data_IF_069800498601
#
_entry.id   IF_069800498601
#
_cell.length_a   1.000
_cell.length_b   1.000
_cell.length_c   1.000
_cell.angle_alpha   90.00
_cell.angle_beta   90.00
_cell.angle_gamma   90.00
#
_symmetry.space_group_name_H-M   'P 1'
#
loop_
_entity.id
_entity.type
_entity.pdbx_description
1 polymer ?
#
# COMPACT_ATOMS: atom_id res chain seq x y z
N UNK A 1 45.13 -26.31 -54.69
CA UNK A 1 45.77 -27.64 -54.06
C UNK A 1 44.42 -27.86 -53.16
N UNK A 2 43.68 -29.08 -53.12
CA UNK A 2 42.88 -29.89 -52.26
C UNK A 2 41.83 -29.07 -51.40
N UNK A 3 40.65 -29.28 -52.37
CA UNK A 3 39.56 -30.41 -51.89
C UNK A 3 39.53 -31.12 -50.48
N UNK A 4 38.41 -30.74 -49.54
CA UNK A 4 37.66 -31.65 -49.35
C UNK A 4 36.02 -31.55 -48.71
N UNK A 5 35.26 -31.93 -48.96
CA UNK A 5 33.89 -32.24 -49.10
C UNK A 5 33.72 -33.22 -47.92
N UNK A 6 32.60 -32.47 -46.61
CA UNK A 6 32.24 -33.68 -46.10
C UNK A 6 30.42 -32.82 -45.62
N UNK A 7 30.09 -33.63 -46.70
CA UNK A 7 28.58 -34.17 -46.43
C UNK A 7 27.84 -33.40 -45.02
N UNK A 8 26.88 -33.31 -45.91
CA UNK A 8 25.23 -33.34 -45.17
C UNK A 8 24.85 -34.82 -44.67
N UNK A 9 24.45 -34.42 -42.98
CA UNK A 9 23.93 -35.10 -42.93
C UNK A 9 22.54 -34.97 -42.99
N UNK A 10 21.33 -35.65 -43.18
CA UNK A 10 20.14 -35.89 -43.95
C UNK A 10 19.84 -36.17 -42.10
N UNK A 11 19.30 -35.64 -41.67
CA UNK A 11 18.46 -36.11 -40.17
C UNK A 11 17.22 -36.17 -40.33
N UNK A 12 16.61 -37.49 -41.20
CA UNK A 12 14.97 -37.68 -41.47
C UNK A 12 14.30 -37.42 -39.87
N UNK A 13 13.76 -36.56 -39.49
CA UNK A 13 13.01 -36.94 -38.27
C UNK A 13 11.27 -37.11 -38.54
N UNK A 14 11.27 -38.93 -38.25
CA UNK A 14 10.28 -39.22 -38.68
C UNK A 14 9.05 -38.46 -37.89
N UNK A 15 7.97 -38.48 -38.45
CA UNK A 15 6.56 -38.12 -38.07
C UNK A 15 6.30 -39.09 -37.07
N UNK A 16 6.26 -39.62 -35.92
CA UNK A 16 5.98 -40.11 -34.81
C UNK A 16 4.66 -39.56 -34.09
N UNK A 17 3.69 -39.55 -34.91
CA UNK A 17 2.17 -39.19 -33.90
C UNK A 17 1.96 -39.19 -33.05
N UNK A 18 2.57 -38.60 -31.47
CA UNK A 18 2.09 -39.20 -30.76
C UNK A 18 0.66 -37.69 -30.01
N UNK A 19 -0.16 -38.21 -30.26
CA UNK A 19 -1.20 -36.57 -29.78
C UNK A 19 -1.20 -37.11 -28.01
N UNK A 20 -0.06 -36.47 -27.70
CA UNK A 20 0.45 -35.90 -26.58
C UNK A 20 -0.26 -34.58 -25.81
N UNK A 21 -1.66 -34.74 -24.66
CA UNK A 21 -2.08 -34.10 -24.27
C UNK A 21 -1.29 -33.51 -23.81
N UNK A 22 -0.51 -32.74 -23.92
CA UNK A 22 -0.38 -30.91 -23.20
C UNK A 22 -1.17 -30.15 -22.63
N UNK A 23 -2.27 -30.89 -21.68
CA UNK A 23 -2.81 -29.76 -21.03
C UNK A 23 -1.64 -28.63 -20.22
N UNK A 24 -1.92 -27.71 -20.94
CA UNK A 24 -0.92 -26.83 -20.40
C UNK A 24 -1.58 -26.20 -19.14
N UNK A 25 -1.59 -26.34 -18.23
CA UNK A 25 -2.65 -25.98 -17.21
C UNK A 25 -1.31 -24.17 -17.14
N UNK A 26 -2.08 -23.28 -17.66
CA UNK A 26 -1.87 -22.30 -17.60
C UNK A 26 -2.25 -21.32 -15.95
N UNK A 27 -1.80 -22.26 -15.09
CA UNK A 27 -2.02 -21.64 -13.42
C UNK A 27 -1.69 -20.15 -13.74
N UNK A 28 -2.50 -19.71 -14.35
CA UNK A 28 -2.85 -17.96 -14.24
C UNK A 28 -2.62 -17.79 -12.52
N UNK A 29 -1.50 -17.80 -12.14
CA UNK A 29 -1.07 -17.16 -10.62
C UNK A 29 -1.07 -15.56 -11.04
N UNK A 30 -2.33 -15.27 -10.77
CA UNK A 30 -2.46 -13.97 -10.33
C UNK A 30 -2.21 -13.57 -9.12
N UNK A 31 -0.68 -13.27 -8.91
CA UNK A 31 -0.10 -12.74 -8.06
C UNK A 31 -0.67 -11.35 -7.95
N UNK A 32 -1.54 -11.43 -6.81
CA UNK A 32 -2.58 -10.33 -6.70
C UNK A 32 -1.02 -9.58 -5.52
N UNK A 33 -0.86 -8.78 -6.21
CA UNK A 33 0.48 -8.08 -5.15
C UNK A 33 -0.32 -7.26 -4.03
N UNK A 34 -0.69 -8.06 -2.99
CA UNK A 34 -1.17 -7.57 -2.06
C UNK A 34 -0.31 -6.34 -1.38
N UNK A 35 -0.85 -5.33 -1.42
CA UNK A 35 0.14 -3.96 -0.71
C UNK A 35 0.69 -4.48 0.50
N UNK A 36 1.82 -5.03 1.46
CA UNK A 36 2.15 -5.25 2.31
C UNK A 36 2.30 -4.38 2.83
N UNK A 37 1.99 -4.25 4.39
CA UNK A 37 1.23 -3.26 5.19
C UNK A 37 2.82 -2.95 5.51
N UNK A 38 3.43 -1.44 5.68
CA UNK A 38 4.71 -1.15 6.22
C UNK A 38 4.98 -1.96 7.87
N UNK A 39 6.43 -2.19 8.45
CA UNK A 39 6.34 -3.12 9.51
C UNK A 39 5.83 -2.05 10.72
N UNK A 40 6.20 -0.81 10.70
CA UNK A 40 5.59 -0.24 11.43
C UNK A 40 4.20 -0.02 11.73
N UNK A 41 3.38 0.07 10.79
CA UNK A 41 1.76 -0.81 10.82
C UNK A 41 1.58 -1.75 11.44
N UNK A 42 2.10 -2.76 10.88
CA UNK A 42 2.08 -4.15 11.46
C UNK A 42 2.41 -4.57 13.23
N UNK A 43 3.22 -3.85 13.70
CA UNK A 43 3.01 -3.40 15.20
C UNK A 43 2.23 -2.97 15.73
N UNK A 44 1.74 -1.58 15.31
CA UNK A 44 0.92 -1.13 15.81
C UNK A 44 -0.91 -1.91 15.94
N UNK A 45 -0.59 -2.63 15.21
CA UNK A 45 -2.18 -3.19 14.59
C UNK A 45 -1.77 -4.47 15.63
N UNK A 46 -0.55 -5.07 16.29
CA UNK A 46 -0.25 -6.05 17.31
C UNK A 46 -0.75 -5.64 18.44
N UNK A 47 -0.22 -4.09 19.10
CA UNK A 47 -0.34 -3.38 20.28
C UNK A 47 -1.95 -3.49 20.36
N UNK A 48 -2.29 -3.71 21.93
CA UNK A 48 -3.50 -3.31 22.24
C UNK A 48 -3.68 -1.64 22.15
N UNK A 49 -5.02 -1.30 22.30
CA UNK A 49 -5.96 -0.13 22.30
C UNK A 49 -5.05 1.07 22.94
N UNK A 50 -5.13 0.81 23.84
CA UNK A 50 -4.32 1.62 24.95
C UNK A 50 -3.07 1.72 24.55
N UNK A 51 -2.07 0.96 24.29
CA UNK A 51 -0.45 1.00 23.80
C UNK A 51 -0.52 1.38 22.34
N UNK A 52 -1.22 1.34 21.74
CA UNK A 52 -1.18 1.51 20.26
C UNK A 52 -1.72 3.39 20.12
N UNK A 53 -2.89 4.02 21.54
CA UNK A 53 -3.01 5.24 21.35
C UNK A 53 -1.73 5.96 21.94
N UNK A 54 -1.47 5.32 22.79
CA UNK A 54 -0.19 5.87 23.56
C UNK A 54 0.98 6.54 23.06
N UNK A 55 1.12 5.03 21.49
CA UNK A 55 2.08 5.54 20.42
C UNK A 55 2.01 6.60 19.38
N UNK A 56 0.51 6.57 18.77
CA UNK A 56 -0.28 7.73 18.28
C UNK A 56 0.04 9.33 18.65
N UNK A 57 -0.05 9.33 20.16
CA UNK A 57 0.09 10.36 20.79
C UNK A 57 1.49 10.90 20.81
N UNK A 58 2.35 9.95 21.09
CA UNK A 58 4.02 10.23 21.01
C UNK A 58 3.73 10.97 19.50
N UNK A 59 3.35 10.09 18.13
CA UNK A 59 3.43 10.44 17.24
C UNK A 59 3.40 11.87 16.84
N UNK A 60 2.40 11.84 17.34
CA UNK A 60 1.36 13.56 17.15
C UNK A 60 2.64 14.43 17.83
N UNK A 61 2.77 14.36 18.61
CA UNK A 61 3.79 15.18 19.46
C UNK A 61 4.61 15.76 18.72
N UNK A 62 5.25 14.53 18.36
CA UNK A 62 6.58 14.82 17.51
C UNK A 62 6.85 15.12 16.29
N UNK A 63 5.73 15.11 15.84
CA UNK A 63 5.18 16.12 14.52
C UNK A 63 4.41 17.57 14.31
N UNK A 64 4.59 17.81 16.13
CA UNK A 64 4.04 19.19 16.76
C UNK A 64 2.74 19.00 16.37
N UNK A 65 1.60 18.50 16.51
CA UNK A 65 0.50 18.23 16.36
C UNK A 65 -0.17 18.46 17.96
N UNK A 66 -1.25 19.66 17.78
CA UNK A 66 -1.71 19.77 19.37
C UNK A 66 -2.29 18.24 19.61
N UNK A 67 -2.03 17.51 20.60
CA UNK A 67 -2.83 16.70 21.01
C UNK A 67 -2.57 15.54 22.37
N UNK A 68 -2.89 15.86 23.55
CA UNK A 68 -2.38 15.62 24.72
C UNK A 68 -2.54 13.87 25.31
N UNK A 69 -3.44 13.60 24.21
CA UNK A 69 -3.78 12.45 24.23
C UNK A 69 -4.92 11.95 23.17
N UNK A 70 -4.27 10.69 22.60
CA UNK A 70 -4.95 9.87 21.72
C UNK A 70 -6.23 8.95 22.34
N UNK A 71 -7.81 9.23 22.29
CA UNK A 71 -8.22 8.57 22.69
C UNK A 71 -8.91 7.27 21.78
N UNK A 72 -8.65 7.21 20.69
CA UNK A 72 -8.96 6.16 19.65
C UNK A 72 -8.42 6.72 18.58
N UNK A 73 -8.22 5.00 17.96
CA UNK A 73 -7.27 5.30 16.51
C UNK A 73 -8.15 4.14 15.63
N UNK A 74 -8.18 4.05 14.02
CA UNK A 74 -8.58 3.37 12.88
C UNK A 74 -7.45 3.74 12.13
N UNK A 75 -6.81 2.35 11.73
CA UNK A 75 -6.23 1.81 10.32
C UNK A 75 -7.50 1.51 9.42
N UNK A 76 -7.20 2.25 8.38
CA UNK A 76 -8.24 2.63 6.74
C UNK A 76 -7.43 1.61 6.03
N UNK A 77 -6.29 1.12 5.68
CA UNK A 77 -5.40 0.09 4.84
C UNK A 77 -4.52 1.26 4.36
N UNK A 78 -4.39 0.00 3.53
CA UNK A 78 -3.25 0.20 2.93
C UNK A 78 -3.09 0.74 1.30
N UNK A 79 -2.49 2.08 0.76
CA UNK A 79 -2.85 2.70 -0.59
C UNK A 79 -1.84 2.56 -1.69
N UNK A 80 -1.40 2.00 -2.75
CA UNK A 80 -0.16 2.28 -3.02
C UNK A 80 1.74 2.76 -1.92
N UNK A 81 1.23 1.16 -1.40
CA UNK A 81 1.97 1.41 -0.50
C UNK A 81 2.50 1.85 0.79
N UNK A 82 1.38 3.20 1.09
CA UNK A 82 1.05 4.12 1.84
C UNK A 82 -0.27 3.30 2.81
N UNK A 83 0.34 3.55 4.31
CA UNK A 83 -0.63 3.13 5.29
C UNK A 83 -1.17 4.32 6.21
N UNK A 84 -2.49 4.27 5.78
CA UNK A 84 -3.79 5.40 6.41
C UNK A 84 -3.96 4.70 7.94
N UNK A 85 -3.94 6.06 8.59
CA UNK A 85 -4.37 5.93 9.55
C UNK A 85 -5.65 7.06 10.15
N UNK A 86 -6.31 6.55 10.81
CA UNK A 86 -6.86 7.85 11.65
C UNK A 86 -6.77 7.34 13.30
N UNK A 87 -6.59 9.28 14.41
CA UNK A 87 -6.17 9.03 15.41
C UNK A 87 -7.34 10.13 15.95
N UNK A 88 -8.35 10.22 16.59
CA UNK A 88 -8.85 11.15 17.56
C UNK A 88 -8.20 11.20 19.26
N UNK A 89 -8.27 12.95 19.57
CA UNK A 89 -7.84 13.10 20.52
C UNK A 89 -8.36 13.36 21.34
N UNK A 90 -8.74 13.88 22.42
CA UNK A 90 -9.73 13.69 23.81
C UNK A 90 -10.52 15.00 23.93
N UNK A 91 -9.28 15.91 23.08
CA UNK A 91 -10.51 17.32 22.85
C UNK A 91 -11.29 17.64 21.61
N UNK A 92 -11.46 16.04 20.99
CA UNK A 92 -11.96 16.11 19.91
C UNK A 92 -11.83 16.62 18.27
N UNK A 93 -10.05 17.12 18.65
CA UNK A 93 -9.58 16.96 17.28
C UNK A 93 -8.98 15.70 16.41
N UNK A 94 -8.56 15.02 15.38
CA UNK A 94 -8.76 14.20 14.62
C UNK A 94 -7.61 14.51 13.38
N UNK A 95 -6.92 13.11 13.30
CA UNK A 95 -5.99 13.59 12.09
C UNK A 95 -5.99 12.65 11.50
N UNK A 96 -5.35 12.84 10.37
CA UNK A 96 -4.60 11.55 9.19
C UNK A 96 -3.64 11.32 9.54
N UNK A 97 -3.17 9.93 9.58
CA UNK A 97 -1.45 9.93 9.63
C UNK A 97 -1.83 9.00 8.53
N UNK A 98 -0.61 8.99 8.02
CA UNK A 98 -0.07 8.22 6.42
C UNK A 98 1.60 7.91 6.97
N UNK A 99 1.98 6.26 6.53
CA UNK A 99 2.90 5.68 7.24
C UNK A 99 3.15 4.99 5.71
N UNK A 100 4.72 5.63 5.51
CA UNK A 100 5.43 5.20 4.39
C UNK A 100 6.72 4.39 4.45
N UNK A 101 7.05 3.24 4.20
CA UNK A 101 8.69 3.10 4.52
C UNK A 101 8.94 2.73 3.10
N UNK A 102 10.29 3.65 2.92
CA UNK A 102 11.46 3.26 1.99
C UNK A 102 12.53 3.52 2.16
N UNK A 103 13.30 2.58 1.49
CA UNK A 103 14.47 2.60 1.41
C UNK A 103 15.31 2.14 3.15
N UNK A 104 14.07 1.30 3.90
CA UNK A 104 14.24 1.40 5.07
C UNK A 104 14.20 2.67 6.07
N UNK A 105 13.96 3.44 5.46
CA UNK A 105 12.93 4.43 6.36
C UNK A 105 11.95 4.47 6.63
N UNK A 106 10.99 5.13 7.73
CA UNK A 106 10.15 5.37 7.69
C UNK A 106 9.67 6.61 8.02
N UNK A 107 8.58 7.44 7.04
CA UNK A 107 8.18 8.43 6.85
C UNK A 107 6.72 8.24 7.38
N UNK A 108 6.37 9.25 8.49
CA UNK A 108 5.05 9.61 8.95
C UNK A 108 4.94 10.92 8.83
N UNK A 109 3.70 11.62 7.96
CA UNK A 109 3.20 12.60 7.70
C UNK A 109 1.26 12.75 7.98
N UNK A 110 0.99 13.56 9.68
CA UNK A 110 0.19 13.98 9.70
C UNK A 110 -0.75 15.20 9.26
N UNK A 111 -1.86 15.42 9.16
CA UNK A 111 -3.03 16.43 8.55
C UNK A 111 -4.10 16.68 9.75
N UNK A 112 -4.48 17.35 9.73
CA UNK A 112 -5.71 17.27 10.76
C UNK A 112 -6.83 17.22 9.55
N UNK A 113 -7.84 16.32 10.20
CA UNK A 113 -9.24 16.09 9.23
C UNK A 113 -9.60 17.34 8.72
N UNK A 114 -9.39 18.37 9.57
CA UNK A 114 -9.96 19.87 9.10
C UNK A 114 -9.40 20.41 7.81
N UNK A 115 -8.08 20.36 7.99
CA UNK A 115 -7.10 20.34 6.73
C UNK A 115 -7.23 19.28 5.48
N UNK A 116 -7.49 18.33 5.39
CA UNK A 116 -7.58 17.47 4.72
C UNK A 116 -8.58 17.79 3.94
N UNK A 117 -10.05 17.89 5.12
CA UNK A 117 -11.37 18.34 4.15
C UNK A 117 -11.42 19.60 3.68
N UNK A 118 -10.62 20.71 3.93
CA UNK A 118 -10.62 22.33 3.45
C UNK A 118 -9.82 21.74 2.11
N UNK A 119 -8.52 21.14 1.93
CA UNK A 119 -7.87 20.87 0.77
C UNK A 119 -8.58 20.35 -0.14
N UNK A 120 -9.18 18.91 0.32
CA UNK A 120 -10.24 17.95 -0.90
C UNK A 120 -11.40 18.96 -1.44
N UNK A 121 -12.35 20.14 -0.66
CA UNK A 121 -12.44 20.84 -1.50
C UNK A 121 -12.34 21.52 -2.47
N UNK A 122 -11.15 22.16 -2.13
CA UNK A 122 -10.39 22.99 -2.92
C UNK A 122 -10.13 22.69 -4.23
N UNK A 123 -9.26 21.35 -4.12
CA UNK A 123 -9.00 20.69 -5.23
C UNK A 123 -10.49 19.89 -6.55
N UNK A 124 -11.46 19.49 -5.48
CA UNK A 124 -12.48 19.45 -6.34
C UNK A 124 -13.47 20.49 -6.71
N UNK A 125 -13.16 21.25 -5.98
CA UNK A 125 -13.84 23.01 -6.96
C UNK A 125 -12.99 23.34 -8.52
N UNK A 126 -11.65 22.86 -7.53
CA UNK A 126 -10.82 23.37 -9.18
C UNK A 126 -11.14 22.87 -10.61
N UNK A 127 -11.47 21.04 -9.77
CA UNK A 127 -11.55 20.09 -11.36
C UNK A 127 -12.54 19.92 -11.76
N UNK A 128 -13.70 20.55 -10.99
CA UNK A 128 -14.95 20.80 -11.48
C UNK A 128 -15.99 19.44 -10.74
N UNK A 129 -15.04 18.57 -10.58
CA UNK A 129 -15.61 17.27 -9.96
C UNK A 129 -16.95 17.38 -8.66
N UNK A 130 -17.93 16.16 -8.78
CA UNK A 130 -19.12 16.48 -7.89
C UNK A 130 -18.71 15.17 -6.64
N UNK A 131 -17.39 14.57 -7.16
CA UNK A 131 -16.79 13.75 -6.00
C UNK A 131 -17.10 14.26 -4.85
N UNK A 132 -17.37 13.60 -3.71
CA UNK A 132 -17.48 13.48 -2.21
C UNK A 132 -16.16 14.22 -1.48
N UNK A 133 -15.56 14.93 -0.80
CA UNK A 133 -14.31 15.60 -0.62
C UNK A 133 -13.47 14.32 0.74
N UNK A 134 -12.81 14.29 0.41
CA UNK A 134 -11.83 13.14 1.16
C UNK A 134 -11.88 13.77 2.93
N UNK A 135 -11.95 13.18 3.81
CA UNK A 135 -12.57 13.45 5.10
C UNK A 135 -12.05 12.45 5.91
N UNK A 136 -12.05 12.71 7.50
CA UNK A 136 -11.96 11.63 8.58
C UNK A 136 -12.98 10.80 8.76
N UNK A 137 -13.07 9.24 8.93
CA UNK A 137 -14.41 8.86 9.33
C UNK A 137 -14.38 8.65 10.76
N UNK A 138 -13.26 9.09 11.73
CA UNK A 138 -13.15 9.28 13.01
C UNK A 138 -14.03 10.08 13.91
N UNK A 139 -15.26 10.36 14.49
CA UNK A 139 -15.53 11.31 15.38
C UNK A 139 -16.12 10.78 16.88
#
# INVERSE_FOLDING_TARGET
MFFRHRRQAEVTIRHATKRALCAALLSALGATQAFAQTPVSQRLLELDDDERNTSFTLMLMDSGRPCDEVVRTLFKGTVLGVDEWEALCKDRNAYSISVLTEQDETIITSLSCRELSATSKMLLHRSGSRSKAAGCRIK
#
